data_IF_291672870346
#
_entry.id   IF_291672870346
#
_cell.length_a   1.000
_cell.length_b   1.000
_cell.length_c   1.000
_cell.angle_alpha   90.00
_cell.angle_beta   90.00
_cell.angle_gamma   90.00
#
_symmetry.space_group_name_H-M   'P 1'
#
loop_
_entity.id
_entity.type
_entity.pdbx_description
1 polymer ?
#
# COMPACT_ATOMS: atom_id res chain seq x y z
N UNK A 1 0.82 18.52 -5.59
CA UNK A 1 0.89 17.13 -5.43
C UNK A 1 0.13 16.20 -6.33
N UNK A 2 0.38 14.95 -6.31
CA UNK A 2 -1.14 13.87 -7.02
C UNK A 2 -1.61 13.53 -6.19
N UNK A 3 -2.85 13.23 -7.05
CA UNK A 3 -3.46 12.27 -5.64
C UNK A 3 -2.77 10.96 -5.35
N UNK A 4 -2.84 10.19 -4.02
CA UNK A 4 -2.64 9.49 -2.79
C UNK A 4 -3.47 8.17 -3.33
N UNK A 5 -3.38 7.16 -3.77
CA UNK A 5 -3.68 5.58 -4.25
C UNK A 5 -3.05 5.15 -2.71
N UNK A 6 -4.17 4.19 -1.52
CA UNK A 6 -3.26 3.52 -0.81
C UNK A 6 -3.87 1.91 -1.29
N UNK A 7 -3.01 1.33 -1.69
CA UNK A 7 -2.69 -0.56 -2.10
C UNK A 7 -2.62 -1.24 -1.05
N UNK A 8 -3.42 -1.84 -0.61
CA UNK A 8 -3.35 -3.23 0.87
C UNK A 8 -3.90 -3.81 0.85
N UNK A 9 -3.63 -5.34 0.78
CA UNK A 9 -4.74 -6.09 1.94
C UNK A 9 -4.68 -6.69 3.19
N UNK A 10 -6.10 -6.22 3.01
CA UNK A 10 -7.08 -6.68 4.49
C UNK A 10 -7.70 -8.07 5.31
N UNK A 11 -7.14 -8.76 5.89
CA UNK A 11 -8.15 -9.66 6.44
C UNK A 11 -9.73 -9.47 7.22
N UNK A 12 -10.08 -10.25 6.99
CA UNK A 12 -12.05 -9.82 7.06
C UNK A 12 -12.12 -9.62 8.74
N UNK A 13 -10.86 -9.95 9.76
CA UNK A 13 -10.80 -9.48 11.14
C UNK A 13 -9.73 -7.72 11.35
N UNK A 14 -9.41 -7.12 9.58
CA UNK A 14 -8.45 -6.36 9.77
C UNK A 14 -7.01 -6.22 9.85
N UNK A 15 -6.76 -7.52 10.00
CA UNK A 15 -5.15 -7.92 9.96
C UNK A 15 -4.95 -7.66 8.90
N UNK A 16 -3.58 -6.74 8.76
CA UNK A 16 -2.90 -6.74 7.43
C UNK A 16 -1.21 -7.21 7.77
N UNK A 17 -0.84 -7.89 9.11
CA UNK A 17 0.53 -8.48 8.97
C UNK A 17 0.39 -9.37 10.40
N UNK A 18 2.06 -10.09 10.60
CA UNK A 18 2.09 -10.58 11.65
C UNK A 18 3.74 -11.03 11.64
N UNK A 19 4.15 -10.33 12.74
CA UNK A 19 5.66 -10.71 13.13
C UNK A 19 6.52 -10.08 11.99
N UNK A 20 6.06 -8.97 11.13
CA UNK A 20 6.77 -8.09 10.08
C UNK A 20 6.09 -8.65 8.62
N UNK A 21 5.40 -9.79 8.69
CA UNK A 21 5.20 -10.42 7.27
C UNK A 21 3.96 -10.45 7.30
N UNK A 22 3.21 -10.91 6.03
CA UNK A 22 1.98 -10.86 5.61
C UNK A 22 1.42 -12.66 6.41
N UNK A 23 0.29 -13.29 6.89
CA UNK A 23 -0.15 -14.09 7.25
C UNK A 23 -0.48 -14.90 6.49
N UNK A 24 -0.29 -14.61 5.16
CA UNK A 24 -0.94 -15.57 4.09
C UNK A 24 -0.02 -15.43 2.72
N UNK A 25 0.14 -16.53 1.87
CA UNK A 25 0.63 -16.52 0.72
C UNK A 25 -1.21 -16.19 -0.33
N UNK A 26 -0.78 -14.86 -0.75
CA UNK A 26 -1.34 -14.93 -2.06
C UNK A 26 -0.96 -14.30 -3.76
N UNK A 27 -0.02 -14.96 -4.02
CA UNK A 27 0.57 -14.83 -5.29
C UNK A 27 -0.21 -14.15 -6.60
N UNK A 28 -1.61 -14.30 -6.62
CA UNK A 28 -2.52 -13.63 -7.35
C UNK A 28 -2.22 -12.56 -6.66
N UNK A 29 -2.96 -12.00 -5.86
CA UNK A 29 -3.02 -10.52 -4.99
C UNK A 29 -1.46 -9.74 -5.37
N UNK A 30 -0.63 -10.44 -5.56
CA UNK A 30 1.19 -9.89 -5.48
C UNK A 30 1.05 -9.39 -7.16
N UNK A 31 0.53 -11.04 -8.11
CA UNK A 31 0.39 -10.05 -8.96
C UNK A 31 -0.84 -8.44 -9.24
N UNK A 32 -1.79 -8.66 -8.87
CA UNK A 32 -2.54 -7.22 -8.73
C UNK A 32 -1.85 -6.24 -8.54
N UNK A 33 -1.68 -6.27 -7.08
CA UNK A 33 -0.18 -5.43 -6.40
C UNK A 33 0.76 -4.49 -7.33
N UNK A 34 1.23 -5.70 -7.91
CA UNK A 34 2.48 -5.02 -9.25
C UNK A 34 1.67 -4.59 -10.32
N UNK A 35 1.18 -4.96 -10.82
CA UNK A 35 0.31 -4.06 -12.32
C UNK A 35 -0.63 -2.87 -11.57
N UNK A 36 -1.21 -2.71 -10.38
CA UNK A 36 -1.19 -1.05 -9.57
C UNK A 36 -0.39 -0.15 -9.73
N UNK A 37 1.04 -1.09 -8.84
CA UNK A 37 1.71 -0.20 -8.75
C UNK A 37 2.85 0.23 -9.50
N UNK A 38 2.74 -0.70 -11.01
CA UNK A 38 3.87 -0.42 -12.27
C UNK A 38 4.18 1.17 -12.37
N UNK A 39 5.19 1.49 -12.54
CA UNK A 39 5.55 2.67 -13.30
C UNK A 39 5.32 3.85 -12.60
N UNK A 40 4.69 3.74 -11.32
CA UNK A 40 4.28 4.67 -10.30
C UNK A 40 5.53 4.56 -9.05
N UNK A 41 5.72 6.21 -8.62
CA UNK A 41 6.73 6.10 -7.07
C UNK A 41 5.65 4.84 -5.90
N UNK A 42 6.42 4.11 -4.89
CA UNK A 42 6.05 3.45 -4.14
C UNK A 42 6.34 4.30 -2.63
N UNK A 43 5.45 4.34 -1.95
CA UNK A 43 5.98 5.37 -0.10
C UNK A 43 5.66 4.14 0.66
N UNK A 44 6.50 3.48 1.42
CA UNK A 44 6.59 2.76 2.49
C UNK A 44 7.54 3.37 4.06
N UNK A 45 7.02 2.52 4.95
CA UNK A 45 7.94 2.67 6.16
C UNK A 45 9.03 1.91 5.93
N UNK A 46 9.67 2.09 6.44
CA UNK A 46 11.20 1.25 6.92
C UNK A 46 11.00 -0.56 7.29
N UNK A 47 10.18 -0.65 8.24
CA UNK A 47 9.59 -2.06 8.25
C UNK A 47 8.97 -3.04 7.20
N UNK A 48 8.27 -2.03 6.66
CA UNK A 48 7.52 -2.55 5.19
C UNK A 48 8.49 -2.83 3.95
N UNK A 49 9.87 -1.47 3.87
CA UNK A 49 10.98 -2.44 3.03
C UNK A 49 11.61 -3.02 3.57
N UNK A 50 11.74 -3.38 4.79
CA UNK A 50 12.86 -4.33 5.32
C UNK A 50 12.32 -5.57 5.00
N UNK A 51 10.94 -6.27 5.09
CA UNK A 51 10.02 -6.89 5.22
C UNK A 51 9.94 -7.55 3.50
N UNK A 52 9.85 -6.82 2.64
CA UNK A 52 10.33 -6.56 1.09
C UNK A 52 11.58 -6.93 0.81
N UNK A 53 12.79 -6.42 1.29
CA UNK A 53 14.21 -7.00 1.43
C UNK A 53 14.70 -6.42 0.54
N UNK A 54 14.00 -5.57 -0.66
CA UNK A 54 14.86 -5.15 -1.84
C UNK A 54 13.92 -4.47 -2.51
N UNK A 55 14.27 -3.54 -3.83
CA UNK A 55 13.87 -2.43 -3.92
C UNK A 55 12.68 -3.48 -5.48
N UNK A 56 11.68 -2.20 -5.24
CA UNK A 56 10.30 -3.30 -6.56
C UNK A 56 10.80 -3.01 -7.91
N UNK A 57 11.22 -4.03 -8.59
CA UNK A 57 11.30 -2.72 -10.29
C UNK A 57 10.17 -2.65 -10.92
N UNK A 58 10.56 -1.50 -11.92
CA UNK A 58 9.90 -0.63 -12.58
C UNK A 58 9.01 0.11 -11.34
N UNK A 59 9.78 0.56 -10.43
CA UNK A 59 8.74 1.31 -9.42
C UNK A 59 10.33 2.33 -9.11
N UNK A 60 9.58 3.50 -8.66
CA UNK A 60 10.71 4.10 -7.38
C UNK A 60 10.77 4.14 -5.96
N UNK A 61 10.95 3.27 -4.75
CA UNK A 61 10.99 2.77 -4.08
C UNK A 61 11.43 4.17 -3.08
N UNK A 62 10.63 4.71 -2.03
CA UNK A 62 10.31 6.09 -1.37
C UNK A 62 9.97 5.65 0.13
N UNK A 63 11.21 5.58 1.07
CA UNK A 63 11.27 4.65 2.35
C UNK A 63 11.15 5.93 3.23
N UNK A 64 9.93 5.88 4.24
CA UNK A 64 10.28 6.55 5.77
C UNK A 64 10.63 6.46 6.24
N UNK A 65 11.66 6.99 7.22
CA UNK A 65 12.35 6.70 8.14
C UNK A 65 13.06 7.89 8.57
N UNK A 66 12.53 7.93 10.46
CA UNK A 66 13.22 8.92 10.98
C UNK A 66 14.56 8.72 11.51
N UNK A 67 15.24 7.29 11.55
CA UNK A 67 16.85 6.71 11.65
C UNK A 67 17.89 7.31 10.52
N UNK A 68 18.59 7.64 11.28
CA UNK A 68 20.15 8.53 10.72
C UNK A 68 20.69 7.04 9.94
N UNK A 69 20.81 6.42 10.66
CA UNK A 69 21.48 4.88 10.55
C UNK A 69 20.86 4.40 9.26
N UNK A 70 19.75 4.58 9.10
CA UNK A 70 19.05 3.77 7.66
C UNK A 70 19.48 4.19 6.10
N UNK A 71 20.47 3.62 5.79
CA UNK A 71 21.32 3.18 4.65
C UNK A 71 20.71 3.07 3.91
N UNK A 72 19.32 3.30 2.59
CA UNK A 72 19.02 2.87 1.72
C UNK A 72 19.94 1.73 0.47
N UNK A 73 19.95 0.77 -0.26
CA UNK A 73 20.58 0.68 -1.39
C UNK A 73 20.12 1.09 -2.51
N UNK A 74 21.28 1.79 -3.68
CA UNK A 74 21.19 2.26 -4.61
C UNK A 74 19.54 2.34 -5.43
N UNK A 75 19.10 3.12 -5.43
CA UNK A 75 17.79 4.02 -6.51
C UNK A 75 16.77 3.31 -5.60
N UNK A 76 16.73 3.96 -4.15
CA UNK A 76 15.71 4.01 -2.63
C UNK A 76 16.45 5.21 -2.27
N UNK A 77 14.94 5.87 -2.44
CA UNK A 77 14.74 7.72 -2.03
C UNK A 77 14.23 7.20 -0.33
N UNK A 78 14.91 7.61 0.66
CA UNK A 78 14.49 8.18 1.92
C UNK A 78 13.98 9.63 2.38
N UNK A 79 12.75 9.11 3.20
CA UNK A 79 12.20 10.71 3.68
C UNK A 79 12.83 10.44 5.30
N UNK A 80 12.57 11.09 5.76
CA UNK A 80 12.41 11.69 7.37
C UNK A 80 11.26 11.33 7.75
N UNK A 81 10.86 11.85 7.59
CA UNK A 81 9.29 12.05 7.34
C UNK A 81 8.23 11.77 6.44
N UNK A 82 6.87 11.67 6.54
CA UNK A 82 5.81 11.49 5.67
C UNK A 82 5.99 12.91 4.55
N UNK A 83 6.20 14.22 5.14
CA UNK A 83 6.15 14.99 3.92
C UNK A 83 7.24 15.43 3.06
N UNK A 84 8.30 14.66 3.32
CA UNK A 84 9.61 14.80 2.53
C UNK A 84 9.31 13.37 2.10
N UNK A 85 9.32 12.35 2.15
CA UNK A 85 8.97 11.21 1.37
C UNK A 85 7.97 11.63 0.34
N UNK A 86 6.61 12.25 1.00
CA UNK A 86 5.88 12.76 -0.47
C UNK A 86 6.12 13.77 -1.35
N UNK A 87 7.35 14.54 -0.81
CA UNK A 87 7.96 15.59 -2.42
C UNK A 87 8.90 14.70 -3.12
N UNK A 88 9.90 13.60 -2.38
CA UNK A 88 10.86 12.28 -3.21
C UNK A 88 9.83 12.06 -4.10
N UNK A 89 8.39 11.60 -3.87
CA UNK A 89 7.64 10.84 -4.30
C UNK A 89 7.08 11.62 -5.57
N UNK A 90 6.96 12.62 -5.05
CA UNK A 90 5.87 13.66 -6.40
C UNK A 90 7.39 14.31 -7.43
N UNK A 91 8.12 13.94 -6.83
CA UNK A 91 9.69 14.59 -7.74
C UNK A 91 9.82 13.42 -8.53
N UNK A 92 9.58 12.19 -8.34
CA UNK A 92 9.75 11.02 -8.71
C UNK A 92 8.65 10.53 -9.53
N UNK A 93 7.06 10.78 -9.31
CA UNK A 93 6.15 10.48 -10.39
C UNK A 93 5.95 11.53 -11.50
N UNK A 94 6.71 12.70 -11.24
CA UNK A 94 6.58 13.62 -12.32
C UNK A 94 8.02 13.04 -13.27
N UNK A 95 9.51 12.73 -12.81
CA UNK A 95 10.06 11.70 -13.48
C UNK A 95 9.68 10.62 -14.36
N UNK A 96 8.69 9.79 -14.02
CA UNK A 96 8.27 8.61 -14.49
C UNK A 96 6.59 8.96 -15.61
N UNK A 97 6.66 10.29 -15.18
CA UNK A 97 5.19 10.34 -15.90
C UNK A 97 4.26 9.45 -15.30
N UNK A 98 4.17 9.31 -13.99
CA UNK A 98 3.19 8.92 -13.28
C UNK A 98 1.76 10.02 -12.57
N UNK A 99 0.40 9.35 -12.58
CA UNK A 99 -0.90 9.99 -12.03
C UNK A 99 -0.61 9.82 -10.87
N UNK A 100 -0.24 9.18 -10.32
CA UNK A 100 -0.86 8.88 -8.50
C UNK A 100 0.57 8.64 -7.82
N UNK A 101 0.66 8.38 -6.85
CA UNK A 101 1.72 7.93 -5.81
C UNK A 101 0.75 6.88 -4.94
N UNK A 102 1.65 5.78 -5.24
CA UNK A 102 0.84 4.49 -3.98
C UNK A 102 1.56 4.55 -2.64
N UNK A 103 0.69 4.44 -2.09
CA UNK A 103 1.13 4.34 -0.52
C UNK A 103 1.09 2.78 -0.07
N UNK A 104 2.07 2.26 0.09
CA UNK A 104 2.09 0.65 0.20
C UNK A 104 1.71 -0.30 1.76
N UNK A 105 1.97 0.81 2.80
CA UNK A 105 2.02 0.53 4.52
C UNK A 105 3.43 0.97 4.60
N UNK A 106 3.80 0.25 5.99
CA UNK A 106 2.76 -0.49 6.89
C UNK A 106 1.87 0.86 7.67
N UNK A 107 1.39 0.12 8.87
CA UNK A 107 0.19 0.96 9.40
C UNK A 107 0.31 2.02 9.62
N UNK A 108 1.25 2.69 10.58
CA UNK A 108 1.86 4.30 11.05
C UNK A 108 1.48 5.43 9.94
N UNK A 109 2.02 4.41 8.29
CA UNK A 109 1.72 5.43 7.22
C UNK A 109 0.44 5.29 6.68
N UNK A 110 -0.47 3.98 6.61
CA UNK A 110 -2.25 3.83 6.48
C UNK A 110 -2.39 5.12 7.11
N UNK A 111 -2.68 4.73 8.39
CA UNK A 111 -3.04 6.13 8.91
C UNK A 111 -2.87 7.59 8.96
N UNK A 112 -1.87 7.91 8.97
CA UNK A 112 -1.63 9.37 8.40
C UNK A 112 -1.90 9.98 7.33
N UNK A 113 -1.85 8.80 5.87
CA UNK A 113 -1.95 9.16 4.47
C UNK A 113 -3.40 8.78 4.03
N UNK A 114 -4.51 8.09 5.08
CA UNK A 114 -5.73 7.52 4.60
C UNK A 114 -6.72 8.60 4.44
N UNK A 115 -6.42 10.15 5.58
CA UNK A 115 -7.54 10.81 5.60
C UNK A 115 -6.94 12.14 4.02
N UNK A 116 -5.85 11.52 3.21
CA UNK A 116 -5.25 12.29 2.34
C UNK A 116 -5.58 11.69 0.94
N UNK A 117 -5.95 10.54 1.15
CA UNK A 117 -6.00 9.55 -0.13
C UNK A 117 -7.21 9.98 -0.96
N UNK A 118 -7.03 9.92 -2.18
CA UNK A 118 -8.14 9.86 -3.63
C UNK A 118 -8.65 8.70 -3.69
N UNK A 119 -7.80 7.93 -3.78
CA UNK A 119 -8.40 5.95 -3.88
C UNK A 119 -7.96 4.99 -3.00
N UNK A 120 -8.49 3.83 -2.43
CA UNK A 120 -8.27 2.54 -1.63
C UNK A 120 -8.55 1.26 -2.61
N UNK A 121 -7.19 0.95 -3.05
CA UNK A 121 -6.68 -0.61 -3.78
C UNK A 121 -7.16 -1.23 -2.38
N UNK A 122 -8.44 -1.92 -2.16
CA UNK A 122 -8.40 -2.97 -1.11
C UNK A 122 -8.58 -4.38 -1.57
N UNK A 123 -7.45 -5.24 -1.15
CA UNK A 123 -7.45 -6.78 -1.57
C UNK A 123 -8.72 -7.31 -0.27
N UNK A 124 -9.56 -7.93 0.21
CA UNK A 124 -10.18 -8.05 1.42
C UNK A 124 -10.10 -9.27 1.16
N UNK A 125 -9.73 -9.96 2.17
CA UNK A 125 -8.90 -11.42 2.07
C UNK A 125 -10.04 -12.34 2.96
N UNK A 126 -10.52 -13.34 2.59
CA UNK A 126 -11.76 -14.24 3.09
C UNK A 126 -11.03 -14.74 4.37
N UNK A 127 -10.53 -14.81 5.15
CA UNK A 127 -9.97 -15.49 6.10
C UNK A 127 -9.85 -14.63 7.26
N UNK A 128 -9.83 -15.23 8.46
CA UNK A 128 -8.79 -14.46 9.72
C UNK A 128 -8.21 -14.69 10.45
N UNK A 129 -7.11 -14.60 9.54
CA UNK A 129 -5.80 -14.98 10.84
C UNK A 129 -5.39 -13.88 11.68
N UNK A 130 -4.44 -14.82 12.49
CA UNK A 130 -3.33 -13.66 14.04
C UNK A 130 -3.06 -12.85 13.32
N UNK A 131 -2.79 -12.06 13.57
CA UNK A 131 -1.65 -11.09 13.13
C UNK A 131 -1.85 -9.77 14.31
N UNK A 132 -0.83 -8.77 14.35
CA UNK A 132 -0.43 -8.10 15.06
C UNK A 132 -0.57 -6.63 14.92
N UNK A 133 -0.45 -6.43 13.51
CA UNK A 133 -0.66 -5.31 12.40
C UNK A 133 -2.45 -5.15 11.73
N UNK A 134 -2.86 -4.03 11.94
CA UNK A 134 -4.13 -4.45 11.39
C UNK A 134 -4.31 -2.53 11.22
N UNK A 135 -4.85 -3.15 9.95
CA UNK A 135 -5.46 -1.38 8.83
C UNK A 135 -5.93 -0.62 10.10
N UNK A 136 -6.28 0.28 9.71
CA UNK A 136 -7.38 1.83 10.03
C UNK A 136 -8.58 1.95 9.49
N UNK A 137 -9.11 2.17 11.05
CA UNK A 137 -11.25 1.97 10.11
C UNK A 137 -11.30 2.74 9.00
N UNK A 138 -12.17 2.16 8.12
CA UNK A 138 -11.99 2.67 7.18
C UNK A 138 -13.76 3.17 7.06
N UNK A 139 -14.07 4.63 7.50
CA UNK A 139 -15.22 5.41 7.86
C UNK A 139 -15.98 5.10 6.43
N UNK A 140 -17.13 4.70 6.36
CA UNK A 140 -18.02 3.84 5.12
C UNK A 140 -19.00 5.13 4.75
N UNK A 141 -18.40 6.26 5.29
CA UNK A 141 -19.42 7.95 4.73
C UNK A 141 -18.60 8.27 4.28
N UNK A 142 -17.00 8.17 4.13
CA UNK A 142 -15.54 8.96 3.14
C UNK A 142 -15.72 8.47 2.03
N UNK A 143 -16.03 6.80 2.11
CA UNK A 143 -15.90 6.38 0.84
C UNK A 143 -16.69 5.56 -0.18
N UNK A 144 -16.66 5.35 -1.05
CA UNK A 144 -17.66 5.42 -2.35
C UNK A 144 -17.05 3.87 -2.87
N UNK A 145 -17.80 2.50 -3.03
CA UNK A 145 -17.10 1.53 -3.77
C UNK A 145 -17.73 1.82 -5.27
N UNK A 146 -16.34 1.61 -6.24
CA UNK A 146 -16.52 2.08 -7.82
C UNK A 146 -15.97 0.87 -8.66
N UNK A 147 -15.90 -0.05 -7.92
CA UNK A 147 -15.50 -1.33 -8.12
C UNK A 147 -15.32 -2.41 -7.30
N UNK A 148 -15.75 -4.09 -7.70
CA UNK A 148 -15.64 -5.12 -7.15
C UNK A 148 -15.41 -5.92 -7.74
N UNK A 149 -14.29 -7.04 -7.56
CA UNK A 149 -14.25 -8.54 -8.74
C UNK A 149 -13.66 -9.53 -7.61
N UNK A 150 -14.53 -10.60 -7.65
CA UNK A 150 -14.19 -11.81 -7.00
C UNK A 150 -15.99 -12.10 -6.33
N UNK A 151 -15.65 -13.29 -5.48
CA UNK A 151 -14.08 -13.71 -4.84
C UNK A 151 -13.96 -14.36 -5.81
N UNK A 152 -12.47 -14.33 -5.45
CA UNK A 152 -11.29 -14.74 -6.45
C UNK A 152 -10.48 -15.65 -5.53
N UNK A 153 -9.73 -17.05 -6.50
CA UNK A 153 -8.88 -17.69 -5.24
C UNK A 153 -7.95 -18.69 -6.82
N UNK A 154 -6.62 -18.59 -6.73
CA UNK A 154 -6.08 -19.05 -7.78
C UNK A 154 -5.37 -20.15 -6.83
N UNK A 155 -4.76 -21.22 -7.78
CA UNK A 155 -4.62 -22.32 -7.54
C UNK A 155 -3.42 -22.26 -6.34
N UNK A 156 -2.75 -21.32 -6.28
CA UNK A 156 -1.42 -21.37 -5.26
C UNK A 156 -2.05 -20.34 -4.08
N UNK A 157 -3.14 -20.01 -3.89
CA UNK A 157 -3.62 -18.79 -2.85
C UNK A 157 -4.13 -19.23 -1.91
N UNK A 158 -3.49 -19.26 -0.61
CA UNK A 158 -4.06 -19.77 0.94
C UNK A 158 -5.29 -19.61 1.30
N UNK A 159 -6.42 -18.48 0.79
CA UNK A 159 -7.60 -17.96 0.70
C UNK A 159 -8.02 -17.21 -0.39
N UNK A 160 -9.35 -17.01 -0.63
CA UNK A 160 -10.10 -16.42 -1.22
C UNK A 160 -9.71 -14.81 -0.85
N UNK A 161 -10.31 -13.91 -1.61
CA UNK A 161 -10.26 -12.94 -1.50
C UNK A 161 -10.75 -11.97 -2.72
N UNK A 162 -11.23 -10.93 -2.44
CA UNK A 162 -11.84 -9.78 -3.19
C UNK A 162 -11.14 -8.22 -3.40
N UNK A 163 -11.12 -7.96 -4.86
CA UNK A 163 -10.54 -6.65 -5.39
C UNK A 163 -11.65 -5.91 -5.01
N UNK A 164 -11.33 -4.77 -4.48
CA UNK A 164 -12.28 -3.28 -4.51
C UNK A 164 -11.45 -2.23 -4.61
N UNK A 165 -12.11 -1.35 -5.00
CA UNK A 165 -11.97 -0.29 -5.35
C UNK A 165 -12.68 0.87 -4.65
N UNK A 166 -12.05 1.51 -3.72
CA UNK A 166 -12.96 2.47 -3.00
C UNK A 166 -12.27 4.02 -3.74
N UNK A 167 -13.44 4.83 -3.81
CA UNK A 167 -13.08 6.55 -4.47
C UNK A 167 -13.36 7.35 -3.30
N UNK A 168 -12.29 8.17 -2.52
CA UNK A 168 -13.38 9.34 -1.32
C UNK A 168 -14.11 10.03 -2.28
N UNK A 169 -15.55 10.01 -1.48
CA UNK A 169 -16.45 10.89 -1.46
C UNK A 169 -15.97 12.92 -1.91
N UNK A 170 -16.07 13.41 -2.30
CA UNK A 170 -16.00 14.54 -2.87
C UNK A 170 -17.23 14.94 -1.64
N UNK A 171 -16.67 15.62 -0.67
CA UNK A 171 -17.73 16.61 0.25
C UNK A 171 -17.76 17.74 -0.50
N UNK A 172 -19.45 17.94 -1.32
CA UNK A 172 -19.49 19.08 -1.62
C UNK A 172 -19.12 20.18 -0.93
#
# INVERSE_FOLDING_TARGET
>A
MRPLALVVAVAENGVIGRDSDLPWRLPSDLKHFRALTWGKPIVMGRRTFQSIGKPLPGRTSVVVSADPSFAPPEGVLTGRNLAEALALAEDAAAAMGAQEISIIGGHRLFAETLPLARTLHLTEVHGRPEGDVFFPSVESADWRETAREGPLQGPKDDMAFSYVTLERRRQG
#
